data_IF_889297651056
#
_entry.id   IF_889297651056
#
_cell.length_a   1.000
_cell.length_b   1.000
_cell.length_c   1.000
_cell.angle_alpha   90.00
_cell.angle_beta   90.00
_cell.angle_gamma   90.00
#
_symmetry.space_group_name_H-M   'P 1'
#
loop_
_entity.id
_entity.type
_entity.pdbx_description
1 polymer ?
#
# COMPACT_ATOMS: atom_id res chain seq x y z
N UNK A 1 -16.96 15.98 2.62
CA UNK A 1 -16.01 15.88 0.73
C UNK A 1 -14.58 15.58 0.48
N UNK A 2 -14.01 16.55 1.97
CA UNK A 2 -12.29 16.02 1.90
C UNK A 2 -11.66 14.75 2.01
N UNK A 3 -12.27 13.76 3.11
CA UNK A 3 -11.72 12.68 3.63
C UNK A 3 -11.79 11.36 2.24
N UNK A 4 -12.82 11.67 1.36
CA UNK A 4 -12.54 10.41 -0.05
C UNK A 4 -11.32 10.72 -0.73
N UNK A 5 -10.81 11.89 -0.60
CA UNK A 5 -10.14 12.22 -1.60
C UNK A 5 -8.74 12.12 -0.86
N UNK A 6 -8.71 12.00 0.58
CA UNK A 6 -7.29 11.31 1.25
C UNK A 6 -7.13 10.26 1.34
N UNK A 7 -7.38 9.28 0.65
CA UNK A 7 -7.34 7.85 0.56
C UNK A 7 -7.10 7.48 -0.70
N UNK A 8 -7.24 8.05 -1.85
CA UNK A 8 -7.29 8.15 -3.06
C UNK A 8 -5.71 9.15 -3.26
N UNK A 9 -5.16 9.76 -2.84
CA UNK A 9 -3.87 10.24 -2.99
C UNK A 9 -2.84 9.92 -1.62
N UNK A 10 -3.55 9.11 -0.44
CA UNK A 10 -2.38 8.04 -0.02
C UNK A 10 -1.90 7.12 -0.57
N UNK A 11 -2.18 6.49 -1.71
CA UNK A 11 -1.56 5.42 -2.46
C UNK A 11 -0.86 6.07 -3.57
N UNK A 12 -1.02 7.34 -3.71
CA UNK A 12 -0.62 8.04 -5.40
C UNK A 12 -0.03 9.03 -4.42
N UNK A 13 0.52 9.13 -3.35
CA UNK A 13 1.62 10.51 -2.92
C UNK A 13 2.84 10.02 -3.12
N UNK A 14 3.45 10.64 -4.30
CA UNK A 14 4.67 10.31 -4.61
C UNK A 14 5.84 10.59 -3.57
N UNK A 15 5.94 11.11 -3.03
CA UNK A 15 6.99 11.69 -1.59
C UNK A 15 7.27 9.77 -1.01
N UNK A 16 6.37 8.87 -1.12
CA UNK A 16 6.08 7.35 -0.77
C UNK A 16 6.37 6.63 -1.51
N UNK A 17 6.12 6.32 -2.56
CA UNK A 17 6.19 5.39 -3.54
C UNK A 17 6.67 6.08 -4.71
N UNK A 18 7.82 5.65 -4.97
CA UNK A 18 8.71 6.60 -6.37
C UNK A 18 10.05 5.33 -6.81
N UNK A 19 10.71 5.99 -7.42
CA UNK A 19 11.81 4.85 -8.19
C UNK A 19 12.60 4.32 -7.03
N UNK A 20 12.77 5.64 -5.90
CA UNK A 20 13.69 5.18 -4.80
C UNK A 20 13.31 4.55 -3.90
N UNK A 21 12.08 4.13 -3.70
CA UNK A 21 11.53 3.29 -2.84
C UNK A 21 11.36 1.63 -2.72
N UNK A 22 11.95 1.39 -4.62
CA UNK A 22 12.16 0.31 -5.04
C UNK A 22 13.57 -0.19 -4.77
N UNK A 23 14.02 -1.73 -4.54
CA UNK A 23 14.94 -1.73 -4.54
C UNK A 23 15.44 -2.08 -6.07
N UNK A 24 17.17 -2.05 -6.35
CA UNK A 24 17.45 -1.35 -7.71
C UNK A 24 16.49 -2.48 -8.96
N UNK A 25 17.08 -3.63 -8.43
CA UNK A 25 16.59 -5.22 -9.24
C UNK A 25 15.13 -5.44 -8.87
N UNK A 26 14.04 -4.73 -8.50
CA UNK A 26 12.82 -4.97 -7.82
C UNK A 26 12.29 -4.78 -9.65
N UNK A 27 11.54 -5.77 -9.81
CA UNK A 27 10.83 -5.67 -10.84
C UNK A 27 9.70 -5.40 -11.48
N UNK A 28 8.69 -4.98 -10.20
CA UNK A 28 7.60 -4.34 -9.79
C UNK A 28 7.42 -3.00 -9.62
N UNK A 29 9.01 -1.99 -9.88
CA UNK A 29 9.04 -1.12 -10.33
C UNK A 29 8.65 -0.40 -11.56
N UNK A 30 9.14 -1.36 -12.91
CA UNK A 30 8.79 -0.73 -14.06
C UNK A 30 7.57 -1.36 -14.34
N UNK A 31 6.77 -2.17 -14.05
CA UNK A 31 5.41 -2.43 -13.69
C UNK A 31 4.40 -1.51 -13.33
N UNK A 32 4.52 -1.06 -11.90
CA UNK A 32 4.29 -0.29 -11.36
C UNK A 32 4.02 1.31 -11.73
N UNK A 33 5.23 1.39 -12.01
CA UNK A 33 5.59 2.99 -11.86
C UNK A 33 6.25 3.89 -13.59
N UNK A 34 5.59 4.07 -13.72
CA UNK A 34 5.73 4.81 -15.37
C UNK A 34 6.18 6.62 -15.58
N UNK A 35 6.92 6.86 -16.43
CA UNK A 35 7.72 8.13 -16.28
C UNK A 35 7.11 9.00 -17.98
N UNK A 36 6.41 8.30 -18.74
CA UNK A 36 6.00 8.23 -19.83
C UNK A 36 4.84 8.33 -20.73
N UNK A 37 4.28 8.05 -21.40
CA UNK A 37 3.52 7.58 -22.52
C UNK A 37 3.48 8.11 -23.70
N UNK A 38 3.38 7.16 -24.57
CA UNK A 38 3.02 7.06 -25.91
C UNK A 38 2.29 7.12 -26.79
N UNK A 39 1.67 8.16 -26.71
CA UNK A 39 0.52 8.09 -27.64
C UNK A 39 0.67 7.39 -29.11
N UNK A 40 -0.79 6.81 -29.46
CA UNK A 40 -1.18 6.34 -30.82
C UNK A 40 -0.43 6.80 -32.25
N UNK A 41 -0.11 7.82 -32.20
CA UNK A 41 0.02 8.92 -33.41
C UNK A 41 2.13 9.00 -33.18
N UNK A 42 3.11 7.79 -31.96
CA UNK A 42 4.06 7.91 -31.79
C UNK A 42 4.61 9.22 -30.81
N UNK A 43 3.49 10.23 -30.57
CA UNK A 43 4.49 11.20 -29.77
C UNK A 43 4.72 10.54 -28.32
N UNK A 44 5.63 11.21 -27.31
CA UNK A 44 5.59 10.76 -26.44
C UNK A 44 5.53 11.64 -25.22
N UNK A 45 5.01 11.71 -24.31
CA UNK A 45 4.70 12.72 -23.15
C UNK A 45 5.46 12.15 -21.85
N UNK A 46 6.43 13.07 -21.41
CA UNK A 46 7.49 12.65 -20.04
C UNK A 46 6.97 13.54 -19.07
N UNK A 47 6.60 13.04 -17.94
CA UNK A 47 6.28 13.08 -16.35
C UNK A 47 7.26 13.79 -15.66
N UNK A 48 7.25 14.41 -14.93
CA UNK A 48 8.33 14.87 -14.16
C UNK A 48 7.82 13.96 -12.86
N UNK A 49 7.52 13.39 -12.68
CA UNK A 49 6.92 12.36 -11.50
C UNK A 49 6.05 10.95 -12.47
N UNK A 50 6.54 9.95 -11.62
CA UNK A 50 6.26 8.77 -11.54
C UNK A 50 4.25 9.01 -11.62
N UNK A 51 3.47 8.03 -12.64
CA UNK A 51 2.67 7.67 -12.59
C UNK A 51 2.05 5.84 -12.35
N UNK A 52 1.21 5.61 -11.47
CA UNK A 52 1.27 3.92 -11.42
C UNK A 52 0.24 3.38 -12.44
N UNK A 53 0.66 2.63 -13.30
CA UNK A 53 0.47 1.99 -14.69
C UNK A 53 -0.05 0.78 -14.31
N UNK A 54 0.12 -0.16 -13.18
CA UNK A 54 -0.12 -1.57 -12.48
C UNK A 54 -1.10 -1.80 -13.59
N UNK A 55 -2.55 -1.28 -13.69
CA UNK A 55 -3.59 -1.79 -14.11
C UNK A 55 -4.29 -1.94 -15.75
N UNK A 56 -2.63 -1.07 -16.13
CA UNK A 56 -2.92 -0.55 -18.19
C UNK A 56 -1.93 -1.73 -18.49
N UNK A 57 -3.14 -2.15 -19.40
CA UNK A 57 -2.14 -3.16 -20.38
C UNK A 57 -2.18 -2.44 -22.10
N UNK A 58 -0.76 -1.99 -22.14
CA UNK A 58 -0.86 -0.67 -23.10
C UNK A 58 -0.72 -1.61 -24.57
N UNK A 59 -1.10 -2.67 -24.82
CA UNK A 59 -0.93 -3.61 -25.54
C UNK A 59 -2.32 -4.15 -26.26
N UNK A 60 -3.03 -4.15 -25.33
CA UNK A 60 -4.49 -4.57 -25.16
C UNK A 60 -5.55 -2.87 -25.39
N UNK A 61 -4.86 -2.57 -24.81
CA UNK A 61 -5.73 -1.08 -24.90
C UNK A 61 -4.38 0.46 -24.93
N UNK A 62 -4.25 0.74 -26.28
CA UNK A 62 -3.28 1.67 -26.40
C UNK A 62 -3.59 3.46 -26.33
N UNK A 63 -4.86 3.45 -26.28
CA UNK A 63 -5.06 5.16 -26.04
C UNK A 63 -5.10 5.53 -24.75
N UNK A 64 -4.66 4.22 -23.97
CA UNK A 64 -4.57 5.32 -22.34
C UNK A 64 -5.87 5.78 -21.30
N UNK A 65 -6.84 5.52 -22.58
CA UNK A 65 -8.16 6.13 -21.31
C UNK A 65 -9.32 5.10 -21.05
N UNK A 66 -8.68 3.71 -21.33
CA UNK A 66 -9.76 2.61 -20.70
C UNK A 66 -8.74 1.48 -19.69
N UNK A 67 -9.33 0.57 -19.28
CA UNK A 67 -8.66 -0.69 -18.98
C UNK A 67 -9.91 -1.68 -18.45
N UNK A 68 -9.57 -3.17 -19.35
CA UNK A 68 -10.47 -4.25 -18.61
C UNK A 68 -9.68 -5.26 -17.48
N UNK A 69 -8.58 -4.43 -16.88
CA UNK A 69 -7.38 -5.69 -15.99
C UNK A 69 -8.92 -5.77 -14.79
N UNK A 70 -8.52 -7.09 -14.34
CA UNK A 70 -9.26 -7.72 -13.07
C UNK A 70 -8.35 -6.92 -11.96
N UNK A 71 -9.22 -6.19 -11.56
CA UNK A 71 -8.74 -6.14 -9.48
C UNK A 71 -9.03 -7.26 -9.09
N UNK A 72 -7.69 -7.58 -8.44
CA UNK A 72 -7.63 -9.12 -7.82
C UNK A 72 -8.08 -8.84 -6.10
N UNK A 73 -9.09 -9.48 -5.38
CA UNK A 73 -9.68 -9.40 -4.25
C UNK A 73 -8.62 -10.23 -3.09
N UNK A 74 -7.78 -11.31 -3.81
CA UNK A 74 -7.16 -11.73 -3.02
C UNK A 74 -6.01 -12.79 -4.07
N UNK A 75 -4.85 -12.57 -3.78
CA UNK A 75 -3.88 -13.93 -4.24
C UNK A 75 -2.99 -14.20 -3.64
N UNK A 76 -2.24 -15.19 -4.30
CA UNK A 76 -1.50 -16.06 -3.56
C UNK A 76 0.02 -15.00 -2.51
N UNK A 77 0.24 -13.96 -3.18
CA UNK A 77 1.43 -13.32 -3.06
C UNK A 77 0.76 -12.68 -1.13
N UNK A 78 -0.58 -12.57 -1.11
CA UNK A 78 -1.00 -11.79 0.03
C UNK A 78 -0.64 -13.48 0.86
N UNK A 79 -1.33 -14.61 0.58
CA UNK A 79 -1.46 -15.59 1.39
C UNK A 79 0.14 -15.77 2.19
N UNK A 80 1.36 -15.60 1.19
CA UNK A 80 2.43 -15.89 2.13
C UNK A 80 3.01 -15.32 2.80
N UNK A 81 2.56 -13.74 2.81
CA UNK A 81 3.00 -12.25 3.32
C UNK A 81 2.08 -12.09 4.92
N UNK A 82 0.68 -12.97 4.75
CA UNK A 82 -0.03 -13.25 6.04
C UNK A 82 0.71 -14.48 6.38
N UNK A 83 1.25 -15.29 6.02
CA UNK A 83 2.09 -16.41 6.53
C UNK A 83 3.13 -15.81 7.40
N UNK A 84 3.82 -15.11 6.74
CA UNK A 84 5.13 -14.83 7.52
C UNK A 84 4.80 -13.39 8.05
N UNK A 85 3.76 -12.93 8.19
CA UNK A 85 3.88 -11.94 9.62
C UNK A 85 2.61 -12.75 10.72
N UNK A 86 1.93 -13.84 10.50
CA UNK A 86 1.65 -14.80 11.53
C UNK A 86 2.71 -15.39 12.32
N UNK A 87 3.58 -15.79 11.46
CA UNK A 87 5.28 -16.93 12.12
C UNK A 87 5.64 -15.19 13.05
N UNK A 88 6.06 -14.50 12.75
CA UNK A 88 6.46 -13.37 13.35
C UNK A 88 6.10 -12.88 14.09
N UNK A 89 4.70 -12.85 14.30
CA UNK A 89 4.04 -12.43 15.69
C UNK A 89 3.91 -13.59 16.62
N UNK A 90 3.58 -15.05 16.26
CA UNK A 90 3.75 -16.04 17.06
C UNK A 90 4.68 -16.18 18.27
N UNK A 91 5.84 -16.51 17.18
CA UNK A 91 7.31 -16.82 17.62
C UNK A 91 7.95 -15.34 18.37
N UNK A 92 7.44 -14.26 18.10
CA UNK A 92 8.39 -12.81 18.48
C UNK A 92 9.69 -12.59 17.57
N UNK A 93 9.22 -13.00 16.13
CA UNK A 93 10.67 -12.88 15.64
C UNK A 93 10.66 -13.85 14.76
N UNK A 94 11.02 -13.85 13.43
CA UNK A 94 11.48 -14.64 12.40
C UNK A 94 11.62 -15.71 12.27
N UNK A 95 11.22 -16.89 11.85
CA UNK A 95 11.52 -18.50 11.86
C UNK A 95 11.83 -18.36 10.34
N UNK A 96 12.55 -19.77 10.15
CA UNK A 96 12.92 -19.94 8.83
C UNK A 96 11.61 -19.93 7.82
N UNK A 97 10.56 -20.67 8.70
CA UNK A 97 9.94 -20.71 7.84
C UNK A 97 9.15 -19.27 7.33
N UNK A 98 9.24 -18.15 7.80
CA UNK A 98 8.50 -17.02 7.78
C UNK A 98 9.39 -16.25 6.82
N UNK A 99 10.75 -16.12 6.91
CA UNK A 99 12.02 -15.97 5.81
C UNK A 99 11.59 -16.79 4.56
N UNK A 100 11.49 -18.04 4.30
CA UNK A 100 10.50 -18.42 3.37
C UNK A 100 9.66 -18.40 2.50
N UNK A 101 8.59 -17.53 3.72
CA UNK A 101 7.44 -16.97 2.89
C UNK A 101 7.43 -16.20 2.25
N UNK A 102 8.40 -15.10 3.03
CA UNK A 102 8.04 -13.69 2.58
C UNK A 102 9.62 -13.63 0.86
N UNK A 103 10.31 -14.46 1.53
CA UNK A 103 10.74 -14.73 -0.31
C UNK A 103 10.77 -15.20 -1.52
N UNK A 104 9.31 -16.26 -1.20
CA UNK A 104 8.25 -16.20 -2.40
C UNK A 104 7.91 -15.18 -3.12
N UNK A 105 7.73 -13.91 -2.38
CA UNK A 105 7.16 -12.70 -2.97
C UNK A 105 8.37 -11.92 -3.97
N UNK A 106 9.15 -11.78 -2.66
CA UNK A 106 10.59 -10.81 -2.75
C UNK A 106 11.68 -11.73 -4.43
N UNK A 107 11.57 -13.23 -4.26
CA UNK A 107 12.36 -13.42 -5.48
C UNK A 107 11.50 -13.64 -6.80
N UNK A 108 9.67 -13.64 -7.01
CA UNK A 108 9.21 -13.16 -8.12
C UNK A 108 9.34 -12.09 -8.38
N UNK A 109 9.80 -11.42 -7.40
CA UNK A 109 10.08 -9.84 -8.27
C UNK A 109 11.64 -9.37 -8.04
N UNK A 110 12.54 -10.84 -8.35
CA UNK A 110 13.83 -10.32 -8.68
C UNK A 110 14.97 -10.49 -7.64
N UNK A 111 14.13 -10.17 -6.54
CA UNK A 111 14.79 -10.21 -5.29
C UNK A 111 15.27 -11.61 -4.72
N UNK A 112 16.43 -11.62 -4.58
CA UNK A 112 16.50 -13.04 -4.36
C UNK A 112 18.20 -13.33 -3.20
N UNK A 113 18.70 -11.84 -2.86
CA UNK A 113 20.16 -12.40 -1.98
C UNK A 113 19.64 -11.25 -0.27
N UNK A 114 18.97 -10.43 -0.02
CA UNK A 114 18.91 -9.56 0.85
C UNK A 114 19.02 -10.37 2.60
N UNK A 115 19.55 -9.81 3.27
CA UNK A 115 19.41 -10.50 4.72
C UNK A 115 18.52 -10.45 5.01
N UNK A 116 17.37 -10.85 5.29
CA UNK A 116 16.22 -10.25 6.39
C UNK A 116 16.22 -10.17 7.40
N UNK A 117 16.11 -9.42 8.11
CA UNK A 117 16.26 -9.21 9.87
C UNK A 117 15.18 -10.45 10.29
N UNK A 118 15.80 -11.06 11.54
CA UNK A 118 14.98 -12.11 12.10
C UNK A 118 14.18 -12.04 13.62
N UNK A 119 14.81 -10.55 13.65
CA UNK A 119 13.98 -9.82 14.83
C UNK A 119 12.77 -9.52 14.53
N UNK A 120 11.79 -9.43 15.72
CA UNK A 120 10.34 -9.35 15.70
C UNK A 120 10.08 -7.89 14.78
N UNK A 121 11.13 -6.96 15.20
CA UNK A 121 10.67 -5.26 14.89
C UNK A 121 11.36 -5.20 13.63
N UNK A 122 12.61 -5.56 13.45
CA UNK A 122 13.15 -5.50 12.04
C UNK A 122 12.39 -6.54 10.98
N UNK A 123 11.79 -7.34 11.07
CA UNK A 123 11.04 -7.99 10.69
C UNK A 123 10.27 -7.65 10.05
N UNK A 124 8.88 -7.06 11.05
CA UNK A 124 7.91 -6.12 10.91
C UNK A 124 8.41 -5.23 9.72
N UNK A 125 8.70 -4.28 9.87
CA UNK A 125 9.57 -3.73 9.12
C UNK A 125 9.77 -3.72 7.40
N UNK A 126 10.47 -5.28 7.49
CA UNK A 126 10.48 -5.42 6.55
C UNK A 126 9.04 -6.10 5.77
N UNK A 127 8.30 -7.09 6.49
CA UNK A 127 7.34 -6.85 6.05
C UNK A 127 6.25 -6.32 5.55
N UNK A 128 5.86 -4.81 6.57
CA UNK A 128 5.31 -3.66 5.94
C UNK A 128 6.32 -2.84 4.94
N UNK A 129 7.57 -2.98 4.63
CA UNK A 129 7.83 -2.93 3.24
C UNK A 129 7.40 -3.37 2.03
N UNK A 130 7.54 -4.83 2.17
CA UNK A 130 6.73 -5.84 1.10
C UNK A 130 5.40 -6.08 0.91
N UNK A 131 4.49 -5.49 1.89
CA UNK A 131 2.89 -5.53 1.52
C UNK A 131 2.88 -3.99 0.67
N UNK A 132 3.99 -2.74 0.92
CA UNK A 132 3.50 -1.40 0.41
C UNK A 132 4.02 -1.44 -0.85
N UNK A 133 5.20 -2.37 -1.49
CA UNK A 133 5.48 -2.50 -2.51
C UNK A 133 4.64 -3.64 -4.04
N UNK A 134 4.70 -4.66 -2.84
CA UNK A 134 3.68 -5.66 -3.65
C UNK A 134 2.13 -5.35 -4.68
N UNK A 135 1.39 -4.46 -3.47
CA UNK A 135 -0.17 -4.62 -3.55
C UNK A 135 -0.43 -2.94 -3.62
N UNK A 136 0.75 -2.15 -4.51
CA UNK A 136 0.52 -0.93 -4.60
C UNK A 136 -1.10 -0.90 -5.49
N UNK A 137 -1.80 0.20 -4.95
CA UNK A 137 -2.96 0.02 -5.86
C UNK A 137 -4.34 -1.35 -5.29
N UNK A 138 -3.96 -1.93 -4.64
CA UNK A 138 -4.37 -3.25 -4.37
C UNK A 138 -5.74 -2.68 -2.72
N UNK A 139 -5.20 -1.68 -2.51
CA UNK A 139 -6.40 -1.03 -1.21
C UNK A 139 -5.86 -1.97 0.19
N UNK A 140 -4.65 -2.50 -0.08
CA UNK A 140 -3.98 -3.14 1.92
C UNK A 140 -3.67 -2.17 2.10
N UNK A 141 -2.67 -1.41 2.16
CA UNK A 141 -2.12 -0.19 2.76
C UNK A 141 -2.37 0.41 4.11
N UNK A 142 -3.98 0.23 4.33
CA UNK A 142 -4.53 1.31 5.41
C UNK A 142 -4.39 0.04 6.41
N UNK A 143 -5.43 -0.88 6.16
CA UNK A 143 -5.22 -1.89 6.69
C UNK A 143 -3.73 -2.59 7.11
N UNK A 144 -3.15 -2.75 6.40
CA UNK A 144 -1.72 -3.14 6.98
C UNK A 144 -1.28 -2.43 8.39
N UNK A 145 -1.67 -0.77 8.05
CA UNK A 145 -0.96 0.23 9.11
C UNK A 145 -1.93 0.47 10.63
N UNK A 146 -3.28 -0.17 10.30
CA UNK A 146 -3.51 -0.22 11.30
C UNK A 146 -4.27 -1.57 11.82
N UNK A 147 -3.51 -2.43 11.37
CA UNK A 147 -3.44 -3.84 11.86
C UNK A 147 -1.92 -4.13 12.65
N UNK A 148 -0.86 -3.64 11.71
CA UNK A 148 0.34 -4.12 12.23
C UNK A 148 1.24 -2.82 13.50
N UNK A 149 0.93 -1.54 13.38
CA UNK A 149 1.18 -0.50 13.64
C UNK A 149 0.65 0.03 14.78
N UNK A 150 1.62 0.98 15.72
CA UNK A 150 0.38 1.67 16.81
C UNK A 150 0.00 2.60 15.97
N UNK A 151 -1.03 3.17 16.67
CA UNK A 151 -1.58 4.53 16.52
C UNK A 151 -0.47 5.60 16.34
N UNK A 152 0.24 5.65 16.79
CA UNK A 152 1.25 6.09 16.70
C UNK A 152 2.45 6.38 15.95
N UNK A 153 2.48 4.90 14.95
CA UNK A 153 3.19 4.70 13.61
C UNK A 153 2.55 5.22 12.84
N UNK A 154 1.16 4.77 12.66
CA UNK A 154 0.61 5.16 11.73
C UNK A 154 0.32 6.67 11.71
N UNK A 155 0.33 7.49 12.48
CA UNK A 155 0.32 9.04 12.59
C UNK A 155 2.07 9.47 12.36
N UNK A 156 2.86 8.73 12.54
CA UNK A 156 4.12 9.02 12.00
C UNK A 156 4.56 8.61 10.59
N UNK A 157 3.81 7.55 10.28
CA UNK A 157 4.04 6.79 8.49
C UNK A 157 3.09 7.81 7.49
N UNK A 158 2.34 8.26 7.94
CA UNK A 158 1.38 9.14 7.32
C UNK A 158 1.67 10.38 7.25
N UNK A 159 2.01 11.07 8.39
CA UNK A 159 2.87 12.43 8.15
C UNK A 159 4.08 12.45 7.39
N UNK A 160 5.22 11.19 7.44
CA UNK A 160 5.85 11.54 6.28
C UNK A 160 5.41 11.24 5.43
N UNK A 161 4.72 10.83 4.98
CA UNK A 161 4.48 10.24 3.56
C UNK A 161 3.31 11.64 3.09
N UNK A 162 2.77 11.98 4.01
CA UNK A 162 2.28 13.65 3.54
C UNK A 162 2.26 14.54 4.92
N UNK A 163 3.37 15.51 4.72
CA UNK A 163 3.90 16.38 5.41
C UNK A 163 2.78 17.59 5.86
N UNK A 164 1.94 17.82 4.82
CA UNK A 164 0.59 18.96 4.90
C UNK A 164 -0.18 17.98 6.34
N UNK A 165 -0.60 16.97 6.12
CA UNK A 165 -1.67 16.42 6.73
C UNK A 165 -1.50 16.30 8.48
N UNK A 166 -2.47 16.39 9.06
CA UNK A 166 -2.62 16.55 10.59
C UNK A 166 -3.11 15.11 10.80
N UNK A 167 -2.78 13.70 10.72
CA UNK A 167 -2.87 12.71 10.98
C UNK A 167 -3.63 13.06 12.69
N UNK A 168 -3.90 11.88 13.63
CA UNK A 168 -4.44 11.96 14.94
C UNK A 168 -4.84 10.54 14.89
N UNK A 169 -4.30 10.07 16.22
CA UNK A 169 -4.11 8.40 16.68
C UNK A 169 -5.55 7.40 16.20
N UNK A 170 -6.64 8.26 16.54
CA UNK A 170 -7.97 7.90 16.38
C UNK A 170 -7.99 7.59 14.77
N UNK A 171 -7.97 8.44 14.05
CA UNK A 171 -7.83 8.16 12.10
C UNK A 171 -7.52 7.27 12.37
N UNK A 172 -7.08 5.73 12.90
CA UNK A 172 -6.80 4.63 12.28
C UNK A 172 -8.44 3.80 12.31
N UNK A 173 -9.50 4.48 12.52
CA UNK A 173 -10.60 4.57 12.30
C UNK A 173 -11.47 5.88 11.34
N UNK A 174 -12.56 5.13 10.61
CA UNK A 174 -12.68 6.28 9.74
C UNK A 174 -14.39 6.74 10.45
N UNK A 175 -14.51 8.24 10.50
CA UNK A 175 -16.06 8.54 10.99
C UNK A 175 -17.11 7.93 10.41
N UNK A 176 -18.51 8.05 11.04
CA UNK A 176 -19.61 7.56 10.57
C UNK A 176 -20.07 8.32 10.00
N UNK A 177 -20.24 8.43 8.90
CA UNK A 177 -21.32 9.89 7.67
C UNK A 177 -22.38 10.35 8.74
N UNK A 178 -22.77 11.41 9.05
CA UNK A 178 -23.82 11.92 9.84
C UNK A 178 -24.85 11.72 9.32
N UNK A 179 -25.13 11.51 8.01
CA UNK A 179 -27.05 10.95 7.34
C UNK A 179 -26.79 9.08 8.43
N UNK A 180 -25.92 8.67 8.53
CA UNK A 180 -26.23 7.34 8.94
C UNK A 180 -26.39 7.16 10.87
N UNK A 181 -25.83 8.36 11.53
CA UNK A 181 -25.97 8.62 13.02
C UNK A 181 -27.66 9.48 13.31
N UNK A 182 -27.93 10.06 12.10
CA UNK A 182 -29.19 10.54 12.03
C UNK A 182 -29.92 9.88 11.79
N UNK A 183 -30.41 8.75 11.04
CA UNK A 183 -30.94 8.06 10.42
C UNK A 183 -30.93 6.85 11.74
N UNK A 184 -30.49 6.70 12.67
CA UNK A 184 -30.20 5.52 13.64
C UNK A 184 -30.87 5.88 15.02
N UNK A 185 -31.38 7.74 15.29
CA UNK A 185 -31.98 8.82 15.81
C UNK A 185 -31.18 7.89 17.37
N UNK A 186 -29.63 8.36 17.22
CA UNK A 186 -29.28 8.14 18.09
C UNK A 186 -28.54 6.58 18.73
N UNK A 187 -28.88 5.55 18.35
CA UNK A 187 -28.81 4.63 18.62
C UNK A 187 -27.09 3.98 17.84
N UNK A 188 -26.61 4.91 16.82
CA UNK A 188 -25.02 4.98 16.39
C UNK A 188 -24.60 6.29 16.85
N UNK A 189 -23.96 6.03 17.08
CA UNK A 189 -22.96 7.54 17.85
C UNK A 189 -21.49 7.37 16.87
N UNK A 190 -20.82 8.56 17.03
CA UNK A 190 -19.50 8.81 16.19
C UNK A 190 -18.50 7.64 16.78
N UNK A 191 -17.36 7.22 16.38
CA UNK A 191 -15.94 7.15 16.54
C UNK A 191 -15.67 8.26 17.51
N UNK A 192 -14.99 7.55 18.77
CA UNK A 192 -14.00 8.26 19.55
C UNK A 192 -13.50 9.45 18.85
N UNK A 193 -13.11 10.32 19.14
CA UNK A 193 -11.94 11.46 18.85
C UNK A 193 -12.71 12.26 17.71
N UNK A 194 -13.40 11.59 16.98
CA UNK A 194 -13.81 12.56 15.97
C UNK A 194 -15.39 13.51 16.65
N UNK A 195 -15.43 14.60 16.50
CA UNK A 195 -15.71 15.84 16.44
C UNK A 195 -17.95 15.50 16.28
N UNK A 196 -18.23 16.00 16.75
CA UNK A 196 -19.87 15.52 16.47
C UNK A 196 -20.25 17.07 15.64
#
# INVERSE_FOLDING_TARGET
>A
MLQRYAYARYITNLNYINSNSFEANDQRRDVTLQYSFTYSDGTVEEFDKPYVFKYWDQKAEPKGNNTEAIFPAIRTAEMYLIKAEALNEIHHGANQEAIEAIQKVRGRAGLTSDHLPTDYAGFKDALLAEYRHEFVMEGHRWFDLTRMCSPEEFVKIVKAAKPDATPQTYHVKFPIPQREIELSQGAITQNEGYGR
#
